data_IF_243648319112
#
_entry.id   IF_243648319112
#
_cell.length_a   1.000
_cell.length_b   1.000
_cell.length_c   1.000
_cell.angle_alpha   90.00
_cell.angle_beta   90.00
_cell.angle_gamma   90.00
#
_symmetry.space_group_name_H-M   'P 1'
#
loop_
_entity.id
_entity.type
_entity.pdbx_description
1 polymer ?
#
# COMPACT_ATOMS: atom_id res chain seq x y z
N UNK A 1 53.46 10.85 6.05
CA UNK A 1 54.57 11.50 6.69
C UNK A 1 54.67 12.20 5.92
N UNK A 2 53.49 13.88 5.94
CA UNK A 2 53.61 15.03 5.12
C UNK A 2 53.27 16.41 5.52
N UNK A 3 51.93 15.56 6.98
CA UNK A 3 50.91 16.47 7.74
C UNK A 3 52.41 17.40 8.91
N UNK A 4 52.75 16.69 9.69
CA UNK A 4 53.90 16.43 10.58
C UNK A 4 54.74 17.87 10.26
N UNK A 5 55.09 18.30 9.13
CA UNK A 5 56.18 19.15 8.63
C UNK A 5 55.49 20.29 8.61
N UNK A 6 54.39 20.40 8.35
CA UNK A 6 53.53 21.67 8.04
C UNK A 6 53.67 22.67 9.21
N UNK A 7 54.12 24.11 9.00
CA UNK A 7 54.08 24.94 9.82
C UNK A 7 52.72 26.29 9.97
N UNK A 8 52.39 26.05 9.25
CA UNK A 8 50.57 26.68 9.31
C UNK A 8 49.73 25.66 9.84
N UNK A 9 49.04 26.39 11.04
CA UNK A 9 48.26 25.70 12.06
C UNK A 9 46.77 24.82 11.46
N UNK A 10 46.53 25.88 10.40
CA UNK A 10 45.53 25.82 9.69
C UNK A 10 45.65 24.85 8.24
N UNK A 11 46.52 24.62 7.47
CA UNK A 11 46.76 23.76 6.85
C UNK A 11 47.16 22.50 7.49
N UNK A 12 47.95 22.75 8.44
CA UNK A 12 48.41 21.14 9.29
C UNK A 12 46.62 20.56 9.50
N UNK A 13 45.78 21.35 9.99
CA UNK A 13 44.38 20.46 10.36
C UNK A 13 43.20 20.12 9.29
N UNK A 14 43.65 21.29 8.42
CA UNK A 14 43.56 20.25 6.94
C UNK A 14 43.82 19.11 6.67
N UNK A 15 45.29 18.65 6.50
CA UNK A 15 45.62 17.73 6.46
C UNK A 15 45.27 16.20 7.27
N UNK A 16 45.43 17.00 8.35
CA UNK A 16 44.84 16.10 9.67
C UNK A 16 43.64 15.07 9.46
N UNK A 17 42.60 16.53 8.54
CA UNK A 17 41.51 15.91 8.78
C UNK A 17 40.93 15.31 6.96
N UNK A 18 41.81 15.70 6.54
CA UNK A 18 41.87 14.79 4.80
C UNK A 18 42.20 13.37 5.20
N UNK A 19 43.31 13.24 5.66
CA UNK A 19 43.64 12.21 5.73
C UNK A 19 43.06 11.00 7.04
N UNK A 20 42.04 11.89 7.75
CA UNK A 20 40.89 10.71 8.43
C UNK A 20 39.71 10.56 7.91
N UNK A 21 39.40 11.81 6.75
CA UNK A 21 38.45 10.96 5.51
C UNK A 21 38.94 10.31 4.51
N UNK A 22 40.29 10.31 4.33
CA UNK A 22 40.59 9.12 3.19
C UNK A 22 41.11 7.99 4.16
N UNK A 23 41.32 7.51 5.23
CA UNK A 23 41.32 6.50 6.13
C UNK A 23 40.02 6.06 5.84
N UNK A 24 39.08 6.61 6.34
CA UNK A 24 37.38 6.45 6.30
C UNK A 24 37.17 5.96 5.26
N UNK A 25 37.46 6.45 4.01
CA UNK A 25 36.92 5.95 2.92
C UNK A 25 37.52 4.68 2.22
N UNK A 26 39.03 4.44 2.36
CA UNK A 26 39.80 3.38 2.47
C UNK A 26 39.02 1.95 3.36
N UNK A 27 38.92 2.06 4.74
CA UNK A 27 37.72 1.23 5.26
C UNK A 27 36.47 1.00 4.80
N UNK A 28 35.83 1.91 4.14
CA UNK A 28 34.73 1.15 3.39
C UNK A 28 34.44 0.93 2.52
N UNK A 29 35.59 1.50 1.59
CA UNK A 29 35.67 0.28 0.37
C UNK A 29 36.33 -0.97 0.85
N UNK A 30 37.06 -1.60 1.76
CA UNK A 30 37.63 -2.37 1.67
C UNK A 30 36.30 -3.34 2.62
N UNK A 31 35.78 -2.75 3.61
CA UNK A 31 34.01 -3.55 3.59
C UNK A 31 33.57 -4.04 2.61
N UNK A 32 33.06 -3.01 1.33
CA UNK A 32 32.37 -3.53 0.53
C UNK A 32 33.17 -4.35 -0.29
N UNK A 33 34.60 -4.49 -0.71
CA UNK A 33 35.40 -5.70 -1.16
C UNK A 33 35.09 -7.12 -0.73
N UNK A 34 35.07 -7.11 0.88
CA UNK A 34 34.97 -8.44 1.50
C UNK A 34 33.50 -8.50 1.26
N UNK A 35 32.26 -7.63 1.23
CA UNK A 35 30.88 -8.34 0.73
C UNK A 35 30.84 -8.83 -0.42
N UNK A 36 31.24 -7.88 -1.60
CA UNK A 36 31.48 -8.53 -2.85
C UNK A 36 32.13 -9.90 -2.86
N UNK A 37 33.27 -10.24 -2.07
CA UNK A 37 33.73 -11.31 -2.31
C UNK A 37 33.30 -12.34 -1.59
N UNK A 38 32.50 -12.29 -0.38
CA UNK A 38 31.53 -13.10 0.11
C UNK A 38 30.58 -13.90 -0.67
N UNK A 39 29.78 -12.43 -1.18
CA UNK A 39 28.71 -12.51 -2.34
C UNK A 39 29.31 -13.69 -3.63
N UNK A 40 30.35 -13.64 -4.04
CA UNK A 40 31.18 -14.48 -4.93
C UNK A 40 31.37 -15.35 -4.74
N UNK A 41 31.95 -15.47 -3.57
CA UNK A 41 32.20 -16.93 -3.32
C UNK A 41 31.34 -17.87 -2.53
N UNK A 42 30.09 -17.51 -2.77
CA UNK A 42 28.64 -18.03 -2.61
C UNK A 42 27.30 -17.65 -2.93
N UNK A 43 27.39 -18.10 -4.42
CA UNK A 43 26.74 -17.52 -5.27
C UNK A 43 25.16 -18.12 -4.83
N UNK A 44 25.57 -19.11 -4.36
CA UNK A 44 23.71 -19.84 -3.86
C UNK A 44 22.66 -19.22 -2.64
N UNK A 45 24.04 -18.90 -1.69
CA UNK A 45 23.73 -18.16 -0.21
C UNK A 45 23.05 -16.58 -0.04
N UNK A 46 23.09 -16.29 -1.62
CA UNK A 46 22.69 -14.61 -1.64
C UNK A 46 21.83 -13.97 -0.16
N UNK A 47 20.77 -15.16 0.21
CA UNK A 47 19.58 -14.27 1.02
C UNK A 47 19.83 -14.79 2.20
N UNK A 48 21.11 -15.57 2.94
CA UNK A 48 21.28 -15.58 3.83
C UNK A 48 22.38 -15.05 4.39
N UNK A 49 23.43 -14.49 3.43
CA UNK A 49 24.32 -13.53 3.56
C UNK A 49 23.48 -12.02 3.93
N UNK A 50 22.38 -11.76 3.29
CA UNK A 50 21.73 -10.73 3.20
C UNK A 50 21.19 -10.46 4.50
N UNK A 51 20.28 -11.62 5.20
CA UNK A 51 19.86 -11.72 6.06
C UNK A 51 21.13 -11.62 7.54
N UNK A 52 21.96 -11.97 7.58
CA UNK A 52 22.91 -11.91 8.55
C UNK A 52 23.53 -10.33 8.55
N UNK A 53 24.03 -10.20 7.03
CA UNK A 53 24.67 -8.65 6.90
C UNK A 53 23.50 -7.48 6.30
N UNK A 54 22.44 -7.31 6.53
CA UNK A 54 21.80 -6.31 5.76
C UNK A 54 21.87 -5.15 6.12
N UNK A 55 22.78 -4.79 7.34
CA UNK A 55 23.12 -3.66 7.61
C UNK A 55 23.89 -2.73 6.70
N UNK A 56 24.79 -3.91 5.87
CA UNK A 56 26.14 -3.70 4.97
C UNK A 56 25.44 -3.26 3.65
N UNK A 57 24.58 -3.67 3.42
CA UNK A 57 23.54 -3.31 1.63
C UNK A 57 22.73 -1.86 1.87
N UNK A 58 23.84 -0.95 1.35
CA UNK A 58 23.39 0.58 1.43
C UNK A 58 23.76 1.02 0.03
N UNK A 59 23.01 1.98 0.03
CA UNK A 59 23.26 2.48 -1.31
C UNK A 59 24.95 3.17 -1.96
N UNK A 60 25.47 3.05 -0.81
CA UNK A 60 27.08 3.08 -0.66
C UNK A 60 27.75 2.04 -1.40
N UNK A 61 27.41 0.74 -0.76
CA UNK A 61 27.43 -0.26 -1.55
C UNK A 61 27.38 -0.40 -3.24
N UNK A 62 26.23 -0.67 -2.92
CA UNK A 62 25.43 -0.49 -4.63
C UNK A 62 26.15 0.43 -5.31
N UNK A 63 26.43 1.72 -5.07
CA UNK A 63 27.60 2.57 -5.71
C UNK A 63 29.02 1.99 -6.00
N UNK A 64 29.66 1.95 -5.37
CA UNK A 64 31.23 0.58 -5.36
C UNK A 64 30.61 -0.23 -6.06
N UNK A 65 29.82 -0.96 -6.36
CA UNK A 65 29.60 -2.20 -7.34
C UNK A 65 29.54 -1.08 -8.99
N UNK A 66 28.87 -0.13 -8.88
CA UNK A 66 28.57 0.40 -10.14
C UNK A 66 30.35 0.86 -10.68
N UNK A 67 30.88 1.50 -9.38
CA UNK A 67 32.18 1.82 -9.46
C UNK A 67 33.44 0.80 -9.90
N UNK A 68 33.20 -0.11 -9.37
CA UNK A 68 33.69 -1.26 -9.71
C UNK A 68 33.84 -1.97 -11.29
N UNK A 69 32.11 -2.14 -11.57
CA UNK A 69 31.64 -2.36 -13.15
C UNK A 69 32.66 -1.73 -14.10
N UNK A 70 32.44 0.03 -13.94
CA UNK A 70 33.40 0.71 -14.57
C UNK A 70 34.65 0.56 -15.05
N UNK A 71 35.55 0.20 -13.84
CA UNK A 71 36.93 -0.46 -14.08
C UNK A 71 37.29 -1.91 -14.87
N UNK A 72 36.01 -2.53 -15.24
CA UNK A 72 36.18 -4.26 -16.26
C UNK A 72 36.47 -3.12 -17.53
N UNK A 73 37.04 -3.60 -18.79
CA UNK A 73 37.22 -3.20 -19.91
C UNK A 73 36.41 -4.08 -21.13
N UNK A 74 35.83 -5.70 -20.27
CA UNK A 74 34.82 -6.21 -20.86
C UNK A 74 33.81 -6.39 -20.77
N UNK A 75 33.30 -6.51 -21.40
CA UNK A 75 31.23 -6.37 -21.48
C UNK A 75 30.41 -7.37 -20.79
N UNK A 76 31.10 -8.72 -20.93
CA UNK A 76 30.94 -9.59 -19.84
C UNK A 76 31.20 -9.62 -18.37
N UNK A 77 32.19 -8.56 -17.78
CA UNK A 77 32.39 -8.48 -16.61
C UNK A 77 31.49 -8.04 -16.08
N UNK A 78 31.37 -6.84 -17.09
CA UNK A 78 30.64 -5.23 -16.70
C UNK A 78 28.95 -5.97 -16.45
N UNK A 79 28.56 -6.46 -17.34
CA UNK A 79 27.45 -7.42 -17.18
C UNK A 79 27.13 -8.68 -15.90
N UNK A 80 28.39 -8.93 -15.45
CA UNK A 80 28.35 -10.14 -14.39
C UNK A 80 27.68 -9.55 -13.30
N UNK A 81 28.72 -8.20 -12.89
CA UNK A 81 28.47 -7.23 -11.73
C UNK A 81 27.36 -6.77 -11.96
N UNK A 82 26.58 -6.51 -12.69
CA UNK A 82 25.39 -5.84 -12.78
C UNK A 82 24.14 -6.41 -12.04
N UNK A 83 24.14 -7.71 -13.29
CA UNK A 83 23.18 -8.93 -12.65
C UNK A 83 23.08 -9.38 -11.07
N UNK A 84 25.01 -9.41 -10.85
CA UNK A 84 24.85 -9.77 -9.28
C UNK A 84 24.83 -8.60 -8.49
N UNK A 85 24.42 -6.92 -9.16
CA UNK A 85 23.81 -6.29 -8.06
C UNK A 85 22.71 -6.35 -8.48
N UNK A 86 21.85 -6.18 -9.45
CA UNK A 86 20.04 -6.83 -9.40
C UNK A 86 19.88 -7.68 -8.40
N UNK A 87 20.26 -9.11 -8.45
CA UNK A 87 20.36 -9.99 -7.56
C UNK A 87 20.38 -9.54 -6.39
N UNK A 88 21.40 -8.97 -5.66
CA UNK A 88 21.69 -8.08 -4.64
C UNK A 88 20.23 -7.38 -3.97
N UNK A 89 19.84 -6.09 -4.94
CA UNK A 89 18.99 -5.74 -4.36
C UNK A 89 17.57 -6.24 -4.19
N UNK A 90 17.04 -7.55 -5.21
CA UNK A 90 15.93 -8.29 -5.29
C UNK A 90 15.94 -8.98 -3.67
N UNK A 91 16.87 -9.82 -3.44
CA UNK A 91 17.06 -10.07 -2.64
C UNK A 91 16.81 -9.30 -0.88
N UNK A 92 17.68 -8.18 -1.04
CA UNK A 92 17.33 -7.31 0.27
C UNK A 92 15.90 -6.98 0.29
N UNK A 93 15.37 -6.26 -1.18
CA UNK A 93 14.03 -5.98 -1.27
C UNK A 93 13.26 -6.85 -0.52
N UNK A 94 12.90 -7.87 -1.15
CA UNK A 94 12.54 -9.45 -0.29
C UNK A 94 12.67 -9.43 0.99
N UNK A 95 13.77 -9.80 1.80
CA UNK A 95 13.93 -9.55 3.04
C UNK A 95 13.43 -8.82 3.98
N UNK A 96 13.45 -7.37 3.30
CA UNK A 96 13.04 -6.09 4.05
C UNK A 96 11.48 -6.08 4.00
N UNK A 97 10.75 -6.54 2.75
CA UNK A 97 9.22 -6.68 2.55
C UNK A 97 9.14 -7.98 3.89
N UNK A 98 10.04 -8.88 3.59
CA UNK A 98 9.45 -9.93 4.62
C UNK A 98 9.60 -9.25 6.06
N UNK A 99 10.30 -8.42 6.52
CA UNK A 99 10.11 -8.07 7.81
C UNK A 99 9.41 -7.07 8.25
N UNK A 100 8.97 -6.32 7.09
CA UNK A 100 8.07 -5.85 7.17
C UNK A 100 6.59 -5.91 7.29
N UNK A 101 6.71 -7.24 6.88
CA UNK A 101 5.51 -8.03 6.84
C UNK A 101 5.21 -8.79 8.61
N UNK A 102 6.34 -9.27 8.95
CA UNK A 102 6.38 -10.10 10.36
C UNK A 102 6.12 -8.56 11.21
N UNK A 103 6.69 -7.66 11.19
CA UNK A 103 6.16 -6.61 12.21
C UNK A 103 4.93 -5.81 12.13
N UNK A 104 4.39 -5.87 11.11
CA UNK A 104 2.89 -6.01 10.52
C UNK A 104 2.15 -6.83 11.14
N UNK A 105 2.54 -7.70 11.45
CA UNK A 105 1.84 -8.99 11.93
C UNK A 105 1.98 -9.09 13.44
N UNK A 106 3.28 -8.73 14.03
CA UNK A 106 3.23 -8.83 15.10
C UNK A 106 2.34 -7.44 15.88
N UNK A 107 2.44 -6.74 15.37
CA UNK A 107 2.08 -5.93 15.71
C UNK A 107 -0.05 -5.79 15.87
N UNK A 108 -0.62 -6.43 15.00
CA UNK A 108 -1.84 -6.74 14.43
C UNK A 108 -2.12 -7.76 15.95
N UNK A 109 -0.98 -8.98 16.29
CA UNK A 109 -1.57 -10.00 16.77
C UNK A 109 -1.90 -9.39 18.13
N UNK A 110 -1.15 -8.38 18.42
CA UNK A 110 -0.61 -8.23 20.39
C UNK A 110 -1.42 -6.77 20.01
N UNK A 111 -2.45 -6.03 18.97
CA UNK A 111 -3.94 -5.86 19.11
C UNK A 111 -4.70 -6.83 18.87
N UNK A 112 -4.80 -7.83 18.59
CA UNK A 112 -5.71 -8.75 18.62
C UNK A 112 -5.86 -9.33 19.98
N UNK A 113 -4.79 -10.34 20.85
CA UNK A 113 -4.76 -10.52 21.99
C UNK A 113 -4.89 -9.15 22.91
N UNK A 114 -4.98 -7.92 22.58
CA UNK A 114 -5.19 -6.83 23.58
C UNK A 114 -6.73 -6.64 23.48
N UNK A 115 -7.47 -7.00 22.64
CA UNK A 115 -9.12 -7.33 22.28
C UNK A 115 -9.34 -8.35 23.09
N UNK A 116 -9.07 -9.70 23.10
CA UNK A 116 -8.92 -10.88 23.74
C UNK A 116 -9.04 -10.59 25.13
N UNK A 117 -8.33 -10.04 26.05
CA UNK A 117 -7.63 -9.75 26.83
C UNK A 117 -9.11 -8.63 27.60
N UNK A 118 -9.91 -8.00 26.91
CA UNK A 118 -10.61 -7.22 27.88
C UNK A 118 -11.41 -7.49 28.86
N UNK A 119 -11.83 -6.87 29.76
CA UNK A 119 -12.71 -7.22 30.96
C UNK A 119 -13.93 -8.03 30.64
N UNK A 120 -14.84 -7.62 29.64
CA UNK A 120 -16.05 -7.70 28.91
C UNK A 120 -16.23 -7.66 27.41
N UNK A 121 -17.06 -8.48 27.06
CA UNK A 121 -17.13 -8.24 25.68
C UNK A 121 -17.96 -7.17 25.16
N UNK A 122 -18.49 -5.96 25.61
CA UNK A 122 -18.83 -4.71 25.51
C UNK A 122 -17.62 -3.54 25.09
N UNK A 123 -16.33 -4.13 26.37
CA UNK A 123 -15.10 -3.50 26.50
C UNK A 123 -14.23 -3.81 25.11
N UNK A 124 -14.58 -4.91 24.60
CA UNK A 124 -13.68 -5.44 23.38
C UNK A 124 -14.48 -5.00 22.06
N UNK A 125 -15.93 -4.96 21.96
CA UNK A 125 -16.23 -4.48 21.32
C UNK A 125 -16.10 -2.61 21.48
N UNK A 126 -15.92 -1.75 21.97
CA UNK A 126 -15.33 -0.38 22.18
C UNK A 126 -14.09 -0.37 21.69
N UNK A 127 -12.91 -1.69 22.34
CA UNK A 127 -12.02 -1.08 21.27
C UNK A 127 -11.87 -1.39 19.93
N UNK A 128 -12.45 -2.33 19.71
CA UNK A 128 -12.64 -2.43 17.78
C UNK A 128 -12.84 -1.42 17.03
N UNK A 129 -14.27 -0.42 17.61
CA UNK A 129 -14.58 0.67 17.48
C UNK A 129 -13.67 1.78 17.56
N UNK A 130 -12.90 2.35 18.59
CA UNK A 130 -11.75 2.89 18.75
C UNK A 130 -10.76 2.69 17.79
N UNK A 131 -10.06 1.28 17.58
CA UNK A 131 -9.55 0.93 16.46
C UNK A 131 -9.37 1.48 14.84
N UNK A 132 -11.26 1.20 14.58
CA UNK A 132 -11.70 1.39 13.59
C UNK A 132 -11.20 3.20 13.63
N UNK A 133 -11.75 4.00 14.15
CA UNK A 133 -11.95 5.36 14.14
C UNK A 133 -9.92 6.22 14.23
N UNK A 134 -9.44 5.42 14.29
CA UNK A 134 -8.24 5.53 14.61
C UNK A 134 -7.15 5.27 13.51
N UNK A 135 -8.42 4.43 12.70
CA UNK A 135 -7.33 3.67 11.07
C UNK A 135 -6.84 2.78 11.38
N UNK A 136 -6.79 2.39 12.66
CA UNK A 136 -5.66 1.31 13.20
C UNK A 136 -6.05 -0.28 13.05
N UNK A 137 -7.16 -0.38 12.44
CA UNK A 137 -8.21 -1.32 12.39
C UNK A 137 -7.64 -2.20 10.88
N UNK A 138 -6.33 -2.19 10.69
CA UNK A 138 -5.59 -2.43 9.76
C UNK A 138 -5.84 -4.11 8.63
N UNK A 139 -5.12 -4.28 8.04
CA UNK A 139 -6.01 -5.50 6.42
C UNK A 139 -4.97 -6.68 7.52
N UNK A 140 -4.04 -6.74 8.15
CA UNK A 140 -3.08 -7.67 9.15
C UNK A 140 -4.44 -8.29 10.12
N UNK A 141 -4.75 -7.52 10.75
CA UNK A 141 -5.76 -7.19 12.22
C UNK A 141 -7.00 -8.29 11.59
N UNK A 142 -7.63 -7.38 10.49
CA UNK A 142 -8.53 -7.92 9.74
C UNK A 142 -8.99 -9.35 9.73
N UNK A 143 -7.58 -9.83 9.41
CA UNK A 143 -7.47 -10.78 8.50
C UNK A 143 -7.41 -11.87 9.61
N UNK A 144 -6.48 -11.88 10.97
CA UNK A 144 -6.37 -12.40 12.38
C UNK A 144 -7.97 -12.65 12.95
N UNK A 145 -7.97 -11.28 12.73
CA UNK A 145 -9.90 -11.60 13.65
C UNK A 145 -11.10 -12.66 12.72
N UNK A 146 -11.07 -12.38 11.26
CA UNK A 146 -11.65 -13.35 10.54
C UNK A 146 -11.25 -14.68 10.39
N UNK A 147 -10.52 -15.17 10.87
CA UNK A 147 -9.50 -16.31 10.66
C UNK A 147 -9.91 -17.23 12.26
N UNK A 148 -9.40 -16.21 13.26
CA UNK A 148 -10.28 -16.70 14.67
C UNK A 148 -11.37 -17.32 14.27
N UNK A 149 -12.05 -16.23 13.81
CA UNK A 149 -13.96 -16.49 14.03
C UNK A 149 -14.05 -17.58 13.24
N UNK A 150 -13.75 -17.70 11.95
CA UNK A 150 -13.82 -19.19 11.03
C UNK A 150 -13.13 -20.19 11.97
N UNK A 151 -11.96 -20.30 12.67
CA UNK A 151 -11.59 -21.67 13.38
C UNK A 151 -12.56 -21.14 14.38
N UNK A 152 -12.89 -20.73 15.32
CA UNK A 152 -13.94 -21.19 16.18
C UNK A 152 -15.63 -21.58 15.80
N UNK A 153 -15.93 -21.14 14.51
CA UNK A 153 -16.90 -21.13 13.73
C UNK A 153 -16.60 -23.01 13.76
N UNK A 154 -16.14 -23.39 13.11
CA UNK A 154 -15.31 -24.63 12.81
C UNK A 154 -15.44 -25.78 13.83
N UNK A 155 -14.68 -25.12 14.76
CA UNK A 155 -14.45 -26.22 16.04
C UNK A 155 -15.49 -26.80 16.36
N UNK A 156 -15.50 -28.06 16.64
CA UNK A 156 -16.55 -28.90 17.33
C UNK A 156 -16.40 -29.53 19.25
N UNK A 157 -15.12 -28.32 19.28
CA UNK A 157 -14.81 -28.66 20.64
C UNK A 157 -14.76 -27.40 21.54
N UNK A 158 -15.07 -26.13 20.63
CA UNK A 158 -14.84 -24.68 21.49
C UNK A 158 -16.22 -24.93 22.18
N UNK A 159 -16.36 -24.45 23.46
CA UNK A 159 -17.27 -23.92 24.04
C UNK A 159 -18.09 -22.68 23.28
N UNK A 160 -19.67 -22.91 23.39
CA UNK A 160 -20.51 -21.95 22.66
C UNK A 160 -20.19 -20.45 23.28
N UNK A 161 -19.94 -20.25 24.63
CA UNK A 161 -19.55 -19.00 24.75
C UNK A 161 -18.64 -18.34 24.01
N UNK A 162 -17.61 -18.87 24.01
CA UNK A 162 -16.27 -18.96 23.08
C UNK A 162 -16.54 -18.33 21.70
N UNK A 163 -17.39 -19.35 21.07
CA UNK A 163 -17.98 -19.09 19.80
C UNK A 163 -19.16 -17.43 19.91
N UNK A 164 -19.96 -17.29 20.80
CA UNK A 164 -20.85 -16.34 20.79
C UNK A 164 -19.47 -15.06 21.42
N UNK A 165 -18.47 -14.71 21.74
CA UNK A 165 -17.72 -13.87 21.98
C UNK A 165 -16.90 -13.53 20.55
N UNK A 166 -16.42 -14.53 20.14
CA UNK A 166 -15.74 -14.27 18.62
C UNK A 166 -16.80 -14.25 17.38
N UNK A 167 -17.75 -14.39 17.79
CA UNK A 167 -19.33 -13.81 16.66
C UNK A 167 -19.17 -12.72 16.93
N UNK A 168 -19.12 -11.93 18.29
CA UNK A 168 -19.44 -10.54 18.32
C UNK A 168 -18.46 -9.39 17.96
N UNK A 169 -16.88 -9.99 18.75
CA UNK A 169 -16.17 -9.44 17.64
C UNK A 169 -15.70 -9.46 16.41
N UNK A 170 -15.97 -10.40 15.55
CA UNK A 170 -16.23 -10.50 14.22
C UNK A 170 -17.27 -9.46 13.51
N UNK A 171 -19.08 -9.46 14.17
CA UNK A 171 -19.76 -8.70 13.73
C UNK A 171 -19.67 -7.14 14.25
N UNK A 172 -18.85 -6.63 15.17
CA UNK A 172 -18.29 -5.61 15.59
C UNK A 172 -17.70 -4.95 14.38
N UNK A 173 -16.42 -5.93 14.29
CA UNK A 173 -15.10 -5.73 13.28
C UNK A 173 -15.90 -5.01 11.40
N UNK A 174 -16.69 -5.95 11.38
CA UNK A 174 -17.93 -5.89 10.01
C UNK A 174 -18.44 -4.56 10.27
N UNK A 175 -19.44 -4.60 11.45
CA UNK A 175 -20.12 -2.96 11.44
C UNK A 175 -19.30 -1.84 11.45
N UNK A 176 -17.95 -1.98 11.77
CA UNK A 176 -16.88 -0.62 12.32
C UNK A 176 -16.38 -0.47 11.05
N UNK A 177 -15.87 -1.02 10.21
CA UNK A 177 -15.44 -0.96 8.59
C UNK A 177 -16.45 -0.25 7.99
N UNK A 178 -17.45 -1.32 7.81
CA UNK A 178 -18.81 -0.47 7.34
C UNK A 178 -19.64 0.94 7.86
N UNK A 179 -19.25 1.23 9.30
CA UNK A 179 -19.35 2.64 9.88
C UNK A 179 -18.05 4.18 8.98
N UNK A 180 -17.22 3.51 9.05
CA UNK A 180 -15.68 4.39 8.32
C UNK A 180 -16.03 4.49 7.17
N UNK A 181 -16.71 3.89 6.42
CA UNK A 181 -16.16 3.37 5.07
C UNK A 181 -17.13 5.02 4.64
N UNK A 182 -16.10 5.63 3.62
CA UNK A 182 -16.48 6.42 3.19
C UNK A 182 -18.49 6.80 2.66
N UNK A 183 -18.90 7.93 2.23
CA UNK A 183 -20.15 7.61 1.47
C UNK A 183 -20.27 7.21 0.30
N UNK A 184 -19.46 7.27 -0.57
CA UNK A 184 -19.11 7.02 -1.60
C UNK A 184 -19.05 5.94 -2.02
N UNK A 185 -18.20 4.88 -1.35
CA UNK A 185 -18.51 3.06 -0.85
C UNK A 185 -19.95 2.33 -0.67
N UNK A 186 -20.27 3.26 -0.06
CA UNK A 186 -21.43 2.70 0.73
C UNK A 186 -22.68 3.39 -0.58
N UNK A 187 -22.29 4.01 -1.59
CA UNK A 187 -23.14 4.44 -2.86
C UNK A 187 -22.71 3.40 -3.96
N UNK A 188 -21.31 3.30 -4.11
CA UNK A 188 -20.73 2.21 -5.11
C UNK A 188 -21.66 0.90 -4.91
N UNK A 189 -21.93 0.43 -3.54
CA UNK A 189 -22.49 -0.76 -3.04
C UNK A 189 -23.65 -0.78 -3.82
N UNK A 190 -24.49 0.31 -3.33
CA UNK A 190 -25.65 0.40 -3.52
C UNK A 190 -25.66 0.05 -5.20
N UNK A 191 -25.55 1.29 -5.77
CA UNK A 191 -25.40 0.77 -7.42
C UNK A 191 -25.06 -0.10 -8.10
N UNK A 192 -24.01 -1.01 -7.38
CA UNK A 192 -23.33 -2.06 -8.25
C UNK A 192 -24.47 -3.23 -7.86
N UNK A 193 -25.47 -3.27 -6.78
CA UNK A 193 -26.77 -3.84 -6.11
C UNK A 193 -27.51 -3.68 -7.29
N UNK A 194 -28.16 -2.85 -7.74
CA UNK A 194 -29.32 -2.73 -8.61
C UNK A 194 -28.39 -3.46 -9.66
N UNK A 195 -29.64 -4.06 -10.11
CA UNK A 195 -29.38 -5.09 -11.32
C UNK A 195 -29.85 -4.30 -13.00
N UNK A 196 -31.50 -3.75 -12.78
CA UNK A 196 -31.58 -2.98 -14.05
C UNK A 196 -30.86 -1.34 -13.81
N UNK A 197 -30.16 -1.34 -15.30
CA UNK A 197 -29.17 -0.37 -15.80
C UNK A 197 -30.21 1.10 -15.59
N UNK A 198 -31.25 1.18 -16.08
CA UNK A 198 -32.30 2.31 -15.76
C UNK A 198 -32.10 2.59 -14.93
N UNK A 199 -32.94 1.97 -13.44
CA UNK A 199 -33.04 2.12 -12.66
C UNK A 199 -31.13 2.96 -11.63
N UNK A 200 -30.46 2.34 -12.30
CA UNK A 200 -29.26 2.57 -11.29
C UNK A 200 -28.49 3.99 -12.04
N UNK A 201 -28.68 4.02 -13.54
CA UNK A 201 -28.47 5.57 -13.86
C UNK A 201 -29.38 6.70 -12.96
N UNK A 202 -30.79 6.44 -12.78
CA UNK A 202 -31.67 7.24 -12.07
C UNK A 202 -31.03 6.97 -10.82
N UNK A 203 -30.81 6.22 -9.90
CA UNK A 203 -30.07 6.12 -8.65
C UNK A 203 -28.72 7.05 -8.58
N UNK A 204 -28.18 7.10 -9.98
CA UNK A 204 -27.23 7.40 -9.99
C UNK A 204 -26.83 9.43 -9.81
N UNK A 205 -27.97 9.51 -11.46
CA UNK A 205 -28.48 10.98 -10.97
C UNK A 205 -28.95 11.53 -10.09
N UNK A 206 -29.91 10.83 -9.13
CA UNK A 206 -30.35 11.47 -7.94
C UNK A 206 -29.04 11.76 -6.82
N UNK A 207 -28.27 10.44 -6.77
CA UNK A 207 -27.04 11.06 -5.72
C UNK A 207 -25.99 12.03 -5.96
N UNK A 208 -26.58 13.00 -7.46
CA UNK A 208 -25.56 14.08 -7.89
C UNK A 208 -26.27 15.27 -7.82
N UNK A 209 -27.28 14.87 -7.89
CA UNK A 209 -28.27 16.29 -7.66
C UNK A 209 -29.03 15.99 -6.42
N UNK A 210 -28.60 16.63 -5.37
CA UNK A 210 -30.20 16.46 -3.82
C UNK A 210 -30.41 17.61 -4.72
N UNK A 211 -31.26 16.90 -4.15
CA UNK A 211 -33.12 17.90 -4.10
C UNK A 211 -33.37 19.33 -3.64
N UNK A 212 -34.35 20.16 -3.96
CA UNK A 212 -34.48 21.26 -2.99
C UNK A 212 -34.71 20.85 -1.62
N UNK A 213 -33.77 21.93 -0.72
CA UNK A 213 -33.78 21.82 0.83
C UNK A 213 -35.11 21.49 1.58
N UNK A 214 -36.54 21.84 0.44
CA UNK A 214 -37.84 22.19 1.16
C UNK A 214 -38.73 20.41 0.87
N UNK A 215 -37.75 19.55 -0.20
CA UNK A 215 -38.33 18.42 0.28
C UNK A 215 -38.29 17.55 1.61
N UNK A 216 -38.91 16.65 1.63
CA UNK A 216 -38.35 16.02 2.78
C UNK A 216 -37.11 14.89 2.16
N UNK A 217 -36.08 15.52 2.95
CA UNK A 217 -34.68 14.53 2.37
C UNK A 217 -35.29 13.18 2.92
N UNK A 218 -34.63 12.04 2.17
CA UNK A 218 -35.03 10.68 2.54
C UNK A 218 -33.24 10.94 3.91
N UNK A 219 -33.42 10.85 5.00
CA UNK A 219 -32.53 10.38 6.13
C UNK A 219 -31.46 9.39 5.87
N UNK A 220 -31.82 8.62 4.52
CA UNK A 220 -30.48 7.23 4.52
C UNK A 220 -30.55 7.92 2.93
N UNK A 221 -30.88 9.22 2.37
CA UNK A 221 -30.30 9.01 0.42
C UNK A 221 -28.35 9.69 0.60
N UNK A 222 -27.64 9.30 0.17
CA UNK A 222 -26.33 8.71 -0.44
C UNK A 222 -25.79 9.88 -1.24
N UNK A 223 -25.73 11.46 -0.96
CA UNK A 223 -25.86 12.31 -1.62
C UNK A 223 -24.02 12.43 -2.29
N UNK A 224 -23.44 12.38 -3.28
CA UNK A 224 -22.03 13.01 -3.59
C UNK A 224 -22.09 13.72 -4.50
N UNK A 225 -20.74 14.40 -4.81
CA UNK A 225 -20.38 14.91 -6.24
C UNK A 225 -19.68 13.88 -7.15
N UNK A 226 -20.10 14.53 -8.99
CA UNK A 226 -19.41 13.14 -9.77
C UNK A 226 -17.57 13.10 -9.72
N UNK A 227 -17.24 14.22 -9.35
CA UNK A 227 -15.87 14.27 -9.16
C UNK A 227 -15.07 13.13 -7.66
N UNK A 228 -16.33 13.26 -6.53
CA UNK A 228 -15.37 12.19 -5.45
C UNK A 228 -15.59 10.90 -5.86
N UNK A 229 -17.19 10.58 -6.53
CA UNK A 229 -17.14 9.02 -6.49
C UNK A 229 -16.44 8.71 -7.69
N UNK A 230 -16.13 9.52 -8.92
CA UNK A 230 -15.31 8.96 -10.10
C UNK A 230 -13.77 8.84 -9.49
N UNK A 231 -13.55 9.14 -8.47
CA UNK A 231 -12.00 9.16 -7.88
C UNK A 231 -12.17 7.72 -7.08
N UNK A 232 -12.89 7.16 -5.93
CA UNK A 232 -13.43 6.09 -5.48
C UNK A 232 -13.50 4.94 -6.48
N UNK A 233 -14.09 4.91 -7.84
CA UNK A 233 -14.20 4.08 -8.97
C UNK A 233 -13.31 3.96 -9.45
N UNK A 234 -12.34 5.00 -9.70
CA UNK A 234 -10.85 4.81 -10.33
C UNK A 234 -9.93 3.75 -8.88
N UNK A 235 -9.71 4.40 -7.91
CA UNK A 235 -9.23 3.69 -6.77
C UNK A 235 -9.28 2.18 -6.70
N UNK A 236 -10.97 1.77 -6.79
CA UNK A 236 -11.59 0.21 -6.81
C UNK A 236 -10.75 -0.52 -8.03
N UNK A 237 -10.80 0.29 -9.03
CA UNK A 237 -10.40 -0.63 -10.75
C UNK A 237 -9.23 -0.27 -10.60
N UNK A 238 -8.44 0.51 -10.15
CA UNK A 238 -6.89 0.13 -10.28
C UNK A 238 -6.38 -0.65 -9.00
N UNK A 239 -7.00 -1.03 -7.56
CA UNK A 239 -6.91 -1.67 -6.67
C UNK A 239 -7.09 -3.13 -7.44
N UNK A 240 -8.06 -3.20 -8.16
CA UNK A 240 -8.53 -4.78 -8.89
C UNK A 240 -7.25 -4.94 -10.02
N UNK A 241 -6.83 -3.89 -10.84
CA UNK A 241 -5.81 -4.57 -11.49
C UNK A 241 -4.26 -4.73 -10.83
N UNK A 242 -3.47 -3.97 -10.11
CA UNK A 242 -2.55 -3.99 -9.26
C UNK A 242 -2.81 -5.69 -8.50
N UNK A 243 -3.77 -6.05 -8.39
CA UNK A 243 -4.32 -7.42 -7.60
C UNK A 243 -3.91 -8.60 -9.06
N UNK A 244 -4.19 -8.28 -10.04
CA UNK A 244 -4.35 -9.05 -11.14
C UNK A 244 -3.01 -9.12 -11.79
N UNK A 245 -2.23 -8.15 -11.84
CA UNK A 245 -0.91 -8.48 -12.37
C UNK A 245 0.42 -9.15 -11.37
N UNK A 246 -0.13 -9.50 -10.51
CA UNK A 246 1.01 -10.87 -9.85
C UNK A 246 -0.06 -12.52 -10.44
N UNK A 247 -1.13 -12.59 -11.28
CA UNK A 247 -1.38 -13.52 -12.34
C UNK A 247 -1.25 -13.37 -13.44
N UNK A 248 -0.33 -14.03 -14.15
CA UNK A 248 -0.55 -13.96 -15.81
C UNK A 248 -1.01 -14.89 -16.53
N UNK A 249 -2.13 -14.23 -17.60
CA UNK A 249 -2.07 -14.79 -18.92
C UNK A 249 -3.31 -13.53 -19.24
N UNK A 250 -2.96 -12.63 -20.09
CA UNK A 250 -3.60 -11.43 -20.92
C UNK A 250 -4.98 -11.82 -21.26
N UNK A 251 -4.63 -12.79 -22.62
CA UNK A 251 -5.89 -13.11 -23.16
C UNK A 251 -7.39 -14.09 -22.16
N UNK A 252 -6.77 -14.95 -21.12
CA UNK A 252 -8.00 -15.44 -20.33
C UNK A 252 -8.40 -14.58 -19.66
N UNK A 253 -7.86 -13.04 -19.60
CA UNK A 253 -8.33 -12.83 -18.29
C UNK A 253 -10.03 -11.31 -19.07
N UNK A 254 -9.80 -11.18 -20.17
CA UNK A 254 -11.39 -10.64 -21.07
C UNK A 254 -11.98 -11.50 -20.79
N UNK A 255 -12.16 -12.52 -20.88
CA UNK A 255 -12.76 -13.74 -20.75
C UNK A 255 -13.79 -14.20 -19.04
N UNK A 256 -13.11 -13.43 -17.97
CA UNK A 256 -13.36 -13.64 -16.81
C UNK A 256 -13.65 -12.51 -15.85
N UNK A 257 -13.86 -11.49 -17.03
CA UNK A 257 -13.98 -10.17 -15.94
C UNK A 257 -15.22 -10.95 -14.74
N UNK A 258 -15.26 -10.37 -13.59
CA UNK A 258 -16.66 -10.50 -12.55
C UNK A 258 -17.98 -9.54 -13.21
N UNK A 259 -18.44 -9.92 -13.48
CA UNK A 259 -19.86 -8.55 -13.38
C UNK A 259 -19.75 -7.32 -12.62
N UNK A 260 -19.27 -7.38 -11.58
CA UNK A 260 -19.31 -6.34 -10.53
C UNK A 260 -17.99 -5.65 -11.30
N UNK A 261 -17.20 -5.39 -11.93
CA UNK A 261 -16.01 -4.81 -12.10
C UNK A 261 -16.60 -4.06 -13.14
N UNK A 262 -16.94 -5.30 -14.35
CA UNK A 262 -17.98 -4.59 -15.94
C UNK A 262 -18.60 -3.31 -15.16
N UNK A 263 -19.41 -3.49 -14.41
CA UNK A 263 -20.42 -2.56 -13.98
C UNK A 263 -19.45 -1.23 -13.36
N UNK A 264 -18.53 -1.40 -12.87
CA UNK A 264 -17.64 -0.46 -12.25
C UNK A 264 -17.16 0.52 -13.17
N UNK A 265 -16.90 -0.20 -14.27
CA UNK A 265 -15.75 0.25 -15.75
C UNK A 265 -17.61 1.29 -16.31
N UNK A 266 -18.69 0.66 -16.75
CA UNK A 266 -19.77 1.44 -17.11
C UNK A 266 -19.85 2.80 -16.35
N UNK A 267 -19.89 2.81 -14.59
CA UNK A 267 -20.45 3.59 -13.58
C UNK A 267 -18.75 4.96 -14.53
N UNK A 268 -17.63 4.32 -14.46
CA UNK A 268 -16.59 5.21 -14.48
C UNK A 268 -16.87 5.84 -15.62
N UNK A 269 -17.12 5.57 -17.37
CA UNK A 269 -17.46 6.25 -18.75
C UNK A 269 -18.59 6.89 -18.08
N UNK A 270 -19.82 6.43 -17.98
CA UNK A 270 -21.17 7.74 -17.47
C UNK A 270 -20.83 8.74 -17.01
N UNK A 271 -19.69 8.35 -15.71
CA UNK A 271 -19.24 9.99 -14.78
C UNK A 271 -18.43 10.82 -15.23
N UNK A 272 -17.26 9.87 -16.36
CA UNK A 272 -16.82 10.62 -17.37
C UNK A 272 -17.76 11.57 -18.75
N UNK A 273 -18.31 10.66 -19.19
CA UNK A 273 -18.96 11.57 -20.27
C UNK A 273 -19.86 12.53 -19.84
N UNK A 274 -20.77 12.12 -18.85
CA UNK A 274 -22.26 12.72 -18.60
C UNK A 274 -22.03 13.95 -17.46
N UNK A 275 -20.86 13.79 -16.72
CA UNK A 275 -20.62 14.77 -15.77
C UNK A 275 -19.41 15.65 -15.44
N UNK A 276 -18.27 14.62 -16.35
CA UNK A 276 -17.05 15.32 -15.69
C UNK A 276 -16.56 16.42 -17.08
N UNK A 277 -16.98 15.98 -18.53
CA UNK A 277 -16.57 16.44 -19.59
C UNK A 277 -17.27 17.59 -19.72
N UNK A 278 -18.59 17.89 -19.46
CA UNK A 278 -19.67 18.65 -19.62
C UNK A 278 -19.45 20.09 -18.63
N UNK A 279 -18.20 19.85 -17.58
CA UNK A 279 -17.96 20.75 -16.95
C UNK A 279 -17.22 21.64 -17.48
N UNK A 280 -16.38 20.96 -18.49
CA UNK A 280 -15.35 21.90 -19.69
C UNK A 280 -16.29 22.83 -20.49
N UNK A 281 -17.57 22.34 -20.92
CA UNK A 281 -18.17 23.12 -21.87
C UNK A 281 -18.86 24.10 -21.18
N UNK A 282 -19.35 24.36 -20.04
CA UNK A 282 -20.51 25.11 -19.51
C UNK A 282 -19.47 26.05 -18.80
N UNK A 283 -18.47 26.05 -18.33
CA UNK A 283 -17.46 27.14 -18.02
C UNK A 283 -17.20 28.21 -18.95
N UNK A 284 -17.10 27.95 -20.68
CA UNK A 284 -17.19 28.64 -21.93
C UNK A 284 -18.10 29.73 -21.86
N UNK A 285 -19.65 28.95 -21.81
CA UNK A 285 -21.03 29.08 -22.46
C UNK A 285 -21.10 30.35 -21.41
N UNK A 286 -20.48 30.74 -19.80
CA UNK A 286 -21.18 31.54 -18.86
C UNK A 286 -20.15 32.94 -19.35
N UNK A 287 -18.73 32.71 -19.88
CA UNK A 287 -18.26 33.84 -19.81
C UNK A 287 -18.54 34.34 -21.03
N UNK A 288 -19.19 33.71 -22.51
CA UNK A 288 -19.55 34.43 -23.64
C UNK A 288 -21.29 35.02 -23.34
N UNK A 289 -21.62 34.52 -22.32
CA UNK A 289 -23.03 35.15 -21.96
C UNK A 289 -22.80 36.67 -21.06
N UNK A 290 -21.69 37.16 -20.65
CA UNK A 290 -21.38 38.28 -19.77
C UNK A 290 -20.97 39.37 -20.25
N UNK A 291 -20.64 39.25 -21.89
CA UNK A 291 -20.04 40.30 -22.56
C UNK A 291 -21.00 41.07 -23.23
N UNK A 292 -21.92 40.82 -23.64
CA UNK A 292 -22.97 41.48 -24.38
C UNK A 292 -24.13 42.05 -23.28
N UNK A 293 -23.87 43.47 -22.29
CA UNK A 293 -24.54 44.41 -22.07
C UNK A 293 -23.69 45.71 -21.82
#
# INVERSE_FOLDING_TARGET
>A
MRADMETDSTLKQKFVSFAAKVKRIDEQMEKHSELLKEIQDNPTDLNAIVTKRRKEFTGDFFRYLTLISDTFDSLEDRDAIARLGTRCLSAVSAFDKTLEYVETLDTAQAKFDDILNSPSIDAACEKIKSLAKAKELDSSLILLINSAWAAAKDSANMKNEVKEIMYQIYKTTKSSLRSIAPKEIKLLKHLLNIADPEERFSALATAFCPGDEREAKDPYALYTTPKELHKWVKIMLDAYQLNKEDSDIREAKQMTQPVVIQRLYILKETIEEEYLDKTTFRTQTEEDSKSED
#
